data_IF_194367900764
#
_entry.id   IF_194367900764
#
_cell.length_a   1.000
_cell.length_b   1.000
_cell.length_c   1.000
_cell.angle_alpha   90.00
_cell.angle_beta   90.00
_cell.angle_gamma   90.00
#
_symmetry.space_group_name_H-M   'P 1'
#
loop_
_entity.id
_entity.type
_entity.pdbx_description
1 polymer ?
#
# COMPACT_ATOMS: atom_id res chain seq x y z
N UNK A 1 86.77 58.46 -4.70
CA UNK A 1 85.69 57.60 -5.38
C UNK A 1 85.94 56.04 -5.70
N UNK A 2 85.18 55.18 -4.54
CA UNK A 2 84.54 53.89 -4.58
C UNK A 2 83.04 53.46 -4.95
N UNK A 3 83.20 53.18 -6.53
CA UNK A 3 82.20 52.61 -7.26
C UNK A 3 81.81 50.96 -6.32
N UNK A 4 80.94 51.11 -5.46
CA UNK A 4 80.67 49.77 -5.08
C UNK A 4 79.78 49.02 -6.23
N UNK A 5 79.87 47.73 -5.92
CA UNK A 5 79.19 46.81 -7.41
C UNK A 5 77.90 46.74 -6.77
N UNK A 6 76.89 47.06 -6.64
CA UNK A 6 74.96 45.90 -6.79
C UNK A 6 75.00 44.59 -7.32
N UNK A 7 75.24 43.98 -6.90
CA UNK A 7 74.89 42.43 -7.86
C UNK A 7 73.63 42.09 -7.44
N UNK A 8 72.77 42.22 -8.23
CA UNK A 8 71.33 41.83 -8.52
C UNK A 8 71.18 40.31 -8.93
N UNK A 9 71.31 39.84 -7.59
CA UNK A 9 70.71 37.76 -7.75
C UNK A 9 69.15 37.85 -8.59
N UNK A 10 69.13 37.29 -9.63
CA UNK A 10 68.10 36.70 -10.49
C UNK A 10 67.71 35.91 -10.25
N UNK A 11 67.05 35.40 -9.06
CA UNK A 11 66.39 33.86 -8.97
C UNK A 11 65.05 33.60 -9.68
N UNK A 12 65.06 32.49 -10.90
CA UNK A 12 64.21 32.90 -11.79
C UNK A 12 62.74 32.37 -11.16
N UNK A 13 61.53 32.46 -11.46
CA UNK A 13 60.38 32.24 -11.06
C UNK A 13 59.41 31.06 -11.74
N UNK A 14 60.47 30.04 -12.29
CA UNK A 14 60.20 28.94 -13.50
C UNK A 14 59.71 28.06 -12.29
N UNK A 15 59.49 27.32 -11.58
CA UNK A 15 59.25 26.67 -10.84
C UNK A 15 57.82 26.19 -10.14
N UNK A 16 57.18 27.31 -10.06
CA UNK A 16 55.79 27.49 -9.46
C UNK A 16 54.67 26.52 -10.14
N UNK A 17 54.49 26.89 -11.45
CA UNK A 17 53.50 26.50 -12.04
C UNK A 17 52.97 25.08 -12.07
N UNK A 18 53.94 24.14 -11.81
CA UNK A 18 53.52 22.72 -12.12
C UNK A 18 52.85 21.97 -10.68
N UNK A 19 52.77 22.57 -9.65
CA UNK A 19 52.46 22.34 -8.28
C UNK A 19 50.69 22.24 -8.77
N UNK A 20 50.35 23.47 -9.35
CA UNK A 20 49.07 23.74 -9.41
C UNK A 20 48.24 23.00 -10.06
N UNK A 21 48.91 22.34 -11.55
CA UNK A 21 47.90 21.45 -12.00
C UNK A 21 47.89 20.11 -11.87
N UNK A 22 48.62 19.46 -10.55
CA UNK A 22 48.72 18.36 -10.27
C UNK A 22 47.77 18.37 -8.69
N UNK A 23 47.78 19.13 -7.99
CA UNK A 23 46.29 20.04 -7.51
C UNK A 23 45.15 19.25 -7.98
N UNK A 24 44.93 19.92 -9.50
CA UNK A 24 43.88 20.57 -9.84
C UNK A 24 43.18 19.15 -10.47
N UNK A 25 44.11 17.97 -10.84
CA UNK A 25 43.92 16.91 -11.38
C UNK A 25 43.57 15.71 -10.26
N UNK A 26 44.26 16.16 -9.17
CA UNK A 26 43.97 15.09 -8.23
C UNK A 26 42.50 15.64 -7.06
N UNK A 27 42.24 17.01 -7.24
CA UNK A 27 40.87 17.37 -6.22
C UNK A 27 40.02 16.67 -7.75
N UNK A 28 40.06 16.60 -9.14
CA UNK A 28 38.95 16.24 -9.50
C UNK A 28 38.65 14.75 -10.16
N UNK A 29 40.07 14.22 -10.20
CA UNK A 29 39.70 12.73 -9.38
C UNK A 29 39.25 11.91 -8.67
N UNK A 30 39.59 13.20 -7.30
CA UNK A 30 38.71 12.70 -6.30
C UNK A 30 37.10 12.78 -6.35
N UNK A 31 36.98 14.30 -7.02
CA UNK A 31 35.19 14.39 -7.28
C UNK A 31 34.87 12.94 -8.14
N UNK A 32 35.42 12.64 -8.80
CA UNK A 32 34.85 11.77 -10.15
C UNK A 32 34.87 10.49 -8.84
N UNK A 33 35.63 10.52 -8.06
CA UNK A 33 35.47 8.99 -7.49
C UNK A 33 34.72 9.09 -6.34
N UNK A 34 34.05 10.15 -5.81
CA UNK A 34 33.14 10.16 -5.13
C UNK A 34 31.98 10.37 -5.67
N UNK A 35 31.83 10.69 -6.87
CA UNK A 35 30.17 10.58 -7.74
C UNK A 35 30.19 8.96 -7.69
N UNK A 36 31.16 8.09 -8.31
CA UNK A 36 31.37 6.98 -8.89
C UNK A 36 30.66 6.20 -7.38
N UNK A 37 30.80 6.65 -6.22
CA UNK A 37 30.26 6.00 -4.88
C UNK A 37 28.98 6.18 -4.34
N UNK A 38 28.28 6.50 -5.16
CA UNK A 38 27.12 6.85 -5.10
C UNK A 38 25.92 6.25 -5.32
N UNK A 39 26.54 5.23 -6.22
CA UNK A 39 25.50 4.35 -6.83
C UNK A 39 25.44 2.85 -6.31
N UNK A 40 25.24 3.26 -4.72
CA UNK A 40 24.75 2.34 -3.90
C UNK A 40 23.53 1.67 -3.78
N UNK A 41 23.64 0.43 -4.62
CA UNK A 41 22.26 -0.35 -4.65
C UNK A 41 21.17 -0.28 -4.07
N UNK A 42 20.17 -0.11 -4.72
CA UNK A 42 18.98 -0.37 -4.72
C UNK A 42 18.23 -2.01 -4.63
N UNK A 43 18.37 -1.74 -2.51
CA UNK A 43 17.72 -2.99 -2.07
C UNK A 43 16.07 -3.96 -2.22
N UNK A 44 15.41 -3.51 -4.20
CA UNK A 44 14.34 -4.24 -3.80
C UNK A 44 13.99 -5.28 -3.44
N UNK A 45 13.07 -5.71 -2.40
CA UNK A 45 11.98 -6.70 -2.01
C UNK A 45 11.54 -7.16 -3.72
N UNK A 46 11.18 -8.69 -3.35
CA UNK A 46 9.69 -8.92 -3.97
C UNK A 46 8.99 -9.54 -3.17
N UNK A 47 7.69 -8.76 -3.02
CA UNK A 47 6.95 -9.59 -2.10
C UNK A 47 5.51 -10.48 -3.00
N UNK A 48 5.47 -11.80 -2.49
CA UNK A 48 3.97 -13.02 -3.08
C UNK A 48 3.32 -12.46 -2.36
N UNK A 49 2.17 -12.38 -3.02
CA UNK A 49 0.66 -12.73 -2.07
C UNK A 49 0.27 -14.36 -2.43
N UNK A 50 -0.47 -14.50 -1.63
CA UNK A 50 -1.63 -15.79 -1.91
C UNK A 50 -2.55 -15.66 -2.95
N UNK A 51 -2.73 -14.91 -3.57
CA UNK A 51 -3.34 -13.99 -5.04
C UNK A 51 -3.05 -14.37 -5.52
N UNK A 52 -1.36 -14.76 -5.73
CA UNK A 52 -0.73 -14.36 -6.91
C UNK A 52 -0.33 -13.34 -7.31
N UNK A 53 -0.76 -11.95 -6.57
CA UNK A 53 -0.05 -10.62 -7.06
C UNK A 53 1.59 -10.58 -6.32
N UNK A 54 2.19 -9.88 -7.11
CA UNK A 54 3.49 -9.50 -6.76
C UNK A 54 3.82 -8.46 -7.02
N UNK A 55 4.28 -7.91 -5.29
CA UNK A 55 5.03 -6.51 -5.10
C UNK A 55 6.19 -6.45 -5.14
N UNK A 56 6.85 -5.35 -6.33
CA UNK A 56 8.18 -5.31 -6.35
C UNK A 56 8.82 -4.00 -6.19
N UNK A 57 9.52 -3.18 -6.25
CA UNK A 57 10.51 -2.01 -5.65
C UNK A 57 9.97 -1.44 -4.06
N UNK A 58 9.97 -2.60 -2.84
CA UNK A 58 9.93 -2.74 -1.74
C UNK A 58 11.30 -2.23 -1.39
N UNK A 59 11.36 -1.20 -0.80
CA UNK A 59 12.72 -0.32 -0.13
C UNK A 59 12.95 -0.88 1.48
N UNK A 60 11.91 -1.22 2.44
CA UNK A 60 11.93 -1.14 3.46
C UNK A 60 10.79 -2.46 4.05
N UNK A 61 10.81 -3.27 4.91
CA UNK A 61 9.51 -3.65 5.63
C UNK A 61 9.76 -3.63 7.07
N UNK A 62 8.43 -3.79 7.57
CA UNK A 62 8.55 -3.25 9.08
C UNK A 62 7.06 -4.31 9.81
N UNK A 63 7.10 -5.46 10.66
CA UNK A 63 6.58 -6.40 10.92
C UNK A 63 5.70 -5.93 12.19
N UNK A 64 4.69 -5.44 12.47
CA UNK A 64 3.81 -5.16 13.50
C UNK A 64 2.68 -6.64 13.58
N UNK A 65 2.11 -6.35 14.98
CA UNK A 65 1.27 -7.72 14.80
C UNK A 65 0.52 -7.77 14.07
N UNK A 66 0.34 -8.94 13.07
CA UNK A 66 -0.70 -9.25 12.04
C UNK A 66 -0.47 -8.29 10.73
N UNK A 67 0.15 -7.35 10.61
CA UNK A 67 0.22 -6.34 9.77
C UNK A 67 1.82 -6.36 9.14
N UNK A 68 2.36 -6.02 8.06
CA UNK A 68 3.52 -5.55 7.58
C UNK A 68 3.50 -5.05 6.63
N UNK A 69 4.31 -3.67 7.04
CA UNK A 69 4.34 -2.55 6.57
C UNK A 69 5.44 -2.10 5.62
N UNK A 70 4.99 -1.66 4.50
CA UNK A 70 5.95 -1.95 3.20
C UNK A 70 6.30 -0.57 2.57
N UNK A 71 7.13 -0.18 2.43
CA UNK A 71 7.86 1.49 2.07
C UNK A 71 8.74 1.10 0.59
N UNK A 72 7.69 2.13 0.20
CA UNK A 72 8.32 2.07 -1.31
C UNK A 72 8.81 3.22 -1.43
N UNK A 73 9.42 4.37 -2.77
CA UNK A 73 9.40 5.48 -3.08
C UNK A 73 8.17 6.38 -3.05
N UNK A 74 7.73 5.72 -3.29
CA UNK A 74 5.88 6.41 -3.36
C UNK A 74 4.83 6.07 -2.22
N UNK A 75 5.43 5.89 -1.40
CA UNK A 75 4.48 6.02 0.18
C UNK A 75 4.85 4.03 0.46
N UNK A 76 3.85 3.79 1.59
CA UNK A 76 3.65 3.08 2.28
C UNK A 76 1.92 2.30 2.67
N UNK A 77 2.37 0.86 2.37
CA UNK A 77 1.21 0.56 2.37
C UNK A 77 1.33 -0.87 3.50
N UNK A 78 -0.07 -1.18 3.98
CA UNK A 78 0.07 -2.25 5.17
C UNK A 78 -0.85 -3.33 4.26
N UNK A 79 -0.20 -4.42 4.94
CA UNK A 79 -0.13 -5.76 4.30
C UNK A 79 -0.74 -7.12 5.25
N UNK A 80 -1.35 -7.09 5.55
CA UNK A 80 -1.99 -8.84 6.63
C UNK A 80 -0.87 -9.58 6.26
N UNK A 81 -0.59 -10.08 7.22
CA UNK A 81 0.85 -11.39 7.37
C UNK A 81 -0.02 -12.61 6.66
N UNK A 82 -1.23 -12.99 6.98
CA UNK A 82 -2.08 -13.65 6.29
C UNK A 82 -1.94 -13.97 5.02
N UNK A 83 -1.97 -12.40 3.63
CA UNK A 83 -2.19 -12.21 2.64
C UNK A 83 -0.39 -12.75 1.93
N UNK A 84 0.09 -12.56 3.02
CA UNK A 84 2.04 -12.88 2.55
C UNK A 84 2.37 -14.15 2.30
N UNK A 85 2.27 -14.78 0.75
CA UNK A 85 3.04 -15.99 0.88
C UNK A 85 4.61 -15.89 0.57
N UNK A 86 5.54 -15.03 0.30
CA UNK A 86 6.93 -14.80 0.59
C UNK A 86 7.65 -13.94 0.49
N UNK A 87 8.62 -13.50 0.83
CA UNK A 87 9.41 -11.98 0.51
C UNK A 87 10.55 -12.39 0.18
N UNK A 88 11.28 -12.20 -0.91
CA UNK A 88 12.20 -12.73 -1.70
C UNK A 88 13.23 -11.00 -1.42
N UNK A 89 14.66 -11.34 -1.03
CA UNK A 89 15.58 -10.14 -1.03
C UNK A 89 16.22 -10.40 -2.42
N UNK A 90 16.12 -9.22 -3.55
CA UNK A 90 16.82 -9.25 -5.05
C UNK A 90 18.41 -8.95 -4.56
N UNK A 91 19.12 -8.75 -3.46
CA UNK A 91 20.51 -8.70 -2.87
C UNK A 91 20.57 -9.14 -1.42
N UNK A 92 21.46 -9.74 -1.37
CA UNK A 92 21.80 -9.93 0.44
C UNK A 92 21.68 -8.68 1.28
N UNK A 93 21.12 -9.06 1.81
CA UNK A 93 21.00 -7.68 3.12
C UNK A 93 22.02 -7.58 4.02
N UNK A 94 22.27 -6.17 3.87
CA UNK A 94 23.00 -5.40 5.28
C UNK A 94 22.75 -5.93 6.51
N UNK A 95 22.68 -6.77 7.20
CA UNK A 95 22.63 -7.36 8.57
C UNK A 95 22.63 -6.34 9.21
N UNK A 96 22.06 -5.93 10.25
CA UNK A 96 22.00 -4.66 11.10
C UNK A 96 21.11 -3.94 11.27
N UNK A 97 19.50 -4.46 11.69
CA UNK A 97 19.11 -3.84 12.56
C UNK A 97 18.42 -4.82 13.76
N UNK A 98 19.32 -4.62 14.63
CA UNK A 98 18.93 -5.40 15.96
C UNK A 98 17.56 -5.13 16.39
N UNK A 99 16.47 -6.27 16.38
CA UNK A 99 15.39 -6.47 17.31
C UNK A 99 15.98 -6.50 18.54
N UNK A 100 15.12 -5.61 19.46
CA UNK A 100 15.75 -5.91 21.32
C UNK A 100 15.07 -7.51 20.72
N UNK A 101 16.27 -8.62 21.75
CA UNK A 101 15.95 -9.91 21.95
C UNK A 101 14.71 -9.51 22.96
N UNK A 102 14.03 -10.67 22.28
CA UNK A 102 13.03 -11.95 22.94
C UNK A 102 13.25 -13.32 22.27
N UNK A 103 14.21 -14.46 23.44
CA UNK A 103 14.25 -15.37 23.07
C UNK A 103 13.73 -16.75 22.94
N UNK A 104 14.49 -17.59 21.79
CA UNK A 104 14.40 -18.36 20.62
C UNK A 104 13.53 -19.48 20.89
N UNK A 105 12.45 -20.35 20.17
CA UNK A 105 12.29 -21.36 20.01
C UNK A 105 11.85 -21.68 18.68
N UNK A 106 13.59 -22.43 18.59
CA UNK A 106 13.83 -23.69 17.05
C UNK A 106 12.92 -24.44 17.32
N UNK A 107 12.40 -24.84 16.11
CA UNK A 107 12.13 -26.14 15.38
C UNK A 107 11.04 -26.01 14.67
N UNK A 108 11.05 -26.08 12.86
CA UNK A 108 10.86 -27.67 12.69
C UNK A 108 11.32 -27.46 10.96
N UNK A 109 12.52 -28.43 11.06
CA UNK A 109 12.74 -28.37 9.57
C UNK A 109 11.33 -29.33 8.59
N UNK A 110 11.62 -29.01 7.30
CA UNK A 110 12.06 -30.05 6.60
C UNK A 110 11.68 -31.17 6.20
N UNK A 111 10.70 -31.86 5.84
CA UNK A 111 10.66 -33.21 4.75
C UNK A 111 10.29 -34.46 4.67
N UNK A 112 8.98 -34.00 3.93
CA UNK A 112 8.84 -35.53 2.45
C UNK A 112 7.54 -36.75 3.10
N UNK A 113 7.23 -36.70 2.14
CA UNK A 113 6.19 -37.34 1.37
C UNK A 113 5.09 -38.36 2.16
N UNK A 114 3.92 -38.80 1.43
CA UNK A 114 3.30 -38.50 0.07
C UNK A 114 1.53 -38.89 -0.22
N UNK A 115 1.00 -38.87 -1.19
CA UNK A 115 -0.82 -38.26 -1.27
C UNK A 115 -1.21 -39.29 -1.20
N UNK A 116 -2.80 -38.88 -1.67
CA UNK A 116 -3.78 -40.09 -1.58
C UNK A 116 -5.15 -38.74 -1.81
N UNK A 117 -5.35 -38.64 -2.99
CA UNK A 117 -6.74 -38.70 -3.29
C UNK A 117 -7.27 -39.92 -4.43
N UNK A 118 -8.43 -40.28 -4.86
CA UNK A 118 -9.65 -39.64 -4.22
C UNK A 118 -10.82 -40.93 -4.76
N UNK A 119 -12.22 -40.47 -4.25
CA UNK A 119 -13.54 -41.06 -5.01
C UNK A 119 -14.04 -42.29 -3.96
N UNK A 120 -15.30 -42.93 -3.91
CA UNK A 120 -16.53 -42.42 -4.44
C UNK A 120 -17.36 -43.37 -3.49
N UNK A 121 -18.49 -42.85 -3.17
CA UNK A 121 -19.78 -44.01 -3.47
C UNK A 121 -20.10 -44.58 -2.05
N UNK A 122 -21.41 -44.94 -1.20
CA UNK A 122 -22.99 -44.08 -1.91
C UNK A 122 -23.83 -44.92 -0.85
N UNK A 123 -25.23 -44.44 -1.11
CA UNK A 123 -26.71 -44.74 -0.88
C UNK A 123 -26.75 -46.60 -0.39
N UNK A 124 -27.82 -46.29 0.87
CA UNK A 124 -29.40 -46.96 0.65
C UNK A 124 -29.79 -47.33 2.13
N UNK A 125 -31.02 -47.03 1.77
CA UNK A 125 -31.82 -46.53 2.63
C UNK A 125 -33.37 -47.88 3.38
N UNK A 126 -34.49 -47.25 4.18
CA UNK A 126 -35.53 -47.64 4.06
C UNK A 126 -35.81 -47.95 5.88
N UNK A 127 -37.31 -47.30 5.68
CA UNK A 127 -38.64 -47.64 6.51
C UNK A 127 -38.66 -48.48 7.90
N UNK A 128 -39.47 -48.34 9.07
CA UNK A 128 -41.05 -48.16 8.68
C UNK A 128 -41.35 -48.37 10.33
N UNK A 129 -42.02 -47.21 10.98
CA UNK A 129 -43.31 -47.39 11.48
C UNK A 129 -43.89 -47.58 12.42
N UNK A 130 -44.33 -46.90 13.74
CA UNK A 130 -45.39 -46.93 14.17
C UNK A 130 -45.92 -45.96 15.41
N UNK A 131 -46.63 -45.18 15.86
CA UNK A 131 -47.44 -44.52 17.15
C UNK A 131 -47.41 -44.58 18.03
N UNK A 132 -47.48 -44.27 18.90
CA UNK A 132 -48.90 -43.16 19.67
C UNK A 132 -48.08 -42.31 20.23
N UNK A 133 -49.27 -41.30 21.32
CA UNK A 133 -50.04 -40.51 21.43
C UNK A 133 -49.98 -39.31 21.90
N UNK A 134 -50.88 -38.43 21.79
CA UNK A 134 -51.74 -37.74 22.67
C UNK A 134 -51.19 -36.32 23.06
N UNK A 135 -51.88 -35.23 22.19
CA UNK A 135 -52.40 -33.97 22.91
C UNK A 135 -51.99 -32.82 23.95
N UNK A 136 -51.88 -31.70 23.60
CA UNK A 136 -52.38 -30.52 23.69
C UNK A 136 -52.78 -29.69 22.80
N UNK A 137 -53.39 -28.75 22.50
CA UNK A 137 -53.87 -27.50 21.86
C UNK A 137 -52.84 -26.26 21.80
N UNK A 138 -53.18 -26.26 20.42
CA UNK A 138 -53.82 -24.49 19.76
C UNK A 138 -53.43 -23.41 20.78
N UNK A 139 -53.25 -22.32 20.30
CA UNK A 139 -53.71 -21.33 20.31
C UNK A 139 -53.04 -20.83 19.02
N UNK A 140 -53.53 -20.50 17.59
CA UNK A 140 -52.93 -19.41 16.41
C UNK A 140 -53.24 -17.86 17.20
N UNK A 141 -52.62 -16.84 17.53
CA UNK A 141 -52.90 -15.41 17.94
C UNK A 141 -52.23 -15.28 16.26
N UNK A 142 -53.46 -14.43 15.68
CA UNK A 142 -53.45 -13.45 14.31
C UNK A 142 -52.23 -12.95 15.16
N UNK A 143 -50.72 -13.16 14.22
CA UNK A 143 -50.10 -11.42 14.04
C UNK A 143 -50.37 -10.68 12.29
N UNK A 144 -51.67 -10.26 12.91
CA UNK A 144 -52.33 -9.30 12.10
C UNK A 144 -50.93 -8.72 10.88
N UNK A 145 -50.66 -9.92 9.65
CA UNK A 145 -49.66 -8.96 8.65
C UNK A 145 -50.81 -7.43 8.63
N UNK A 146 -50.64 -6.43 8.80
CA UNK A 146 -51.18 -5.40 8.12
C UNK A 146 -49.60 -5.10 6.72
N UNK A 147 -50.18 -5.30 5.75
CA UNK A 147 -49.22 -4.81 4.75
C UNK A 147 -49.39 -3.37 4.88
N UNK A 148 -48.26 -2.68 6.23
CA UNK A 148 -48.35 -1.28 6.06
C UNK A 148 -47.14 -0.79 4.36
N UNK A 149 -48.09 -0.52 3.67
CA UNK A 149 -47.74 1.10 2.84
C UNK A 149 -46.47 1.25 3.37
N UNK A 150 -45.42 1.35 2.57
CA UNK A 150 -44.09 1.99 2.87
C UNK A 150 -44.56 3.72 3.42
N UNK A 151 -44.70 4.01 4.39
CA UNK A 151 -44.70 5.21 4.64
C UNK A 151 -43.77 5.88 3.48
N UNK A 152 -44.22 7.22 2.96
CA UNK A 152 -43.29 7.76 1.92
C UNK A 152 -41.97 8.28 2.40
N UNK A 153 -42.36 8.60 3.63
CA UNK A 153 -40.81 9.08 4.91
C UNK A 153 -39.68 7.71 4.32
N UNK A 154 -40.22 6.53 4.52
CA UNK A 154 -39.33 5.17 4.73
C UNK A 154 -39.01 5.12 2.84
N UNK A 155 -39.81 5.43 1.78
CA UNK A 155 -39.49 5.40 0.76
C UNK A 155 -38.48 6.29 0.14
N UNK A 156 -38.87 7.78 0.51
CA UNK A 156 -37.73 9.19 0.18
C UNK A 156 -35.80 8.72 1.03
N UNK A 157 -35.94 7.79 2.21
CA UNK A 157 -34.88 7.47 3.07
C UNK A 157 -34.46 6.30 2.30
N UNK A 158 -35.21 5.57 1.96
CA UNK A 158 -34.16 4.34 0.95
C UNK A 158 -33.91 4.93 -0.24
N UNK A 159 -34.57 5.67 -0.83
CA UNK A 159 -34.12 6.62 -2.27
C UNK A 159 -32.60 7.23 -1.85
N UNK A 160 -32.78 8.36 -1.17
CA UNK A 160 -31.61 9.20 -0.62
C UNK A 160 -30.79 8.55 0.10
N UNK A 161 -30.88 7.25 0.38
CA UNK A 161 -29.32 6.28 0.77
C UNK A 161 -28.91 5.44 0.24
N UNK A 162 -29.70 4.82 -1.11
CA UNK A 162 -29.31 4.93 -2.73
C UNK A 162 -28.53 5.91 -3.53
N UNK A 163 -28.68 6.95 -3.28
CA UNK A 163 -27.52 7.72 -3.95
C UNK A 163 -26.58 8.24 -3.10
N UNK A 164 -26.98 8.34 -1.54
CA UNK A 164 -25.76 8.33 -1.09
C UNK A 164 -24.52 7.01 -1.48
N UNK A 165 -25.30 6.32 -1.65
CA UNK A 165 -23.68 4.51 -1.63
C UNK A 165 -23.46 5.10 -3.30
N UNK A 166 -24.39 5.68 -4.00
CA UNK A 166 -23.90 5.89 -5.56
C UNK A 166 -23.01 6.90 -5.44
N UNK A 167 -23.15 8.33 -4.78
CA UNK A 167 -21.92 9.08 -4.64
C UNK A 167 -20.92 8.76 -3.79
N UNK A 168 -20.74 8.03 -2.94
CA UNK A 168 -19.65 7.02 -2.36
C UNK A 168 -18.67 6.79 -2.90
N UNK A 169 -19.47 5.44 -3.89
CA UNK A 169 -18.88 4.97 -4.95
C UNK A 169 -17.94 5.97 -5.82
N UNK A 170 -18.64 6.47 -6.70
CA UNK A 170 -18.15 7.88 -7.64
C UNK A 170 -17.20 8.46 -7.15
N UNK A 171 -16.68 8.67 -5.69
CA UNK A 171 -15.82 9.37 -4.71
C UNK A 171 -14.67 8.41 -3.91
N UNK A 172 -15.05 7.11 -4.05
CA UNK A 172 -13.79 6.10 -4.43
C UNK A 172 -12.86 5.49 -5.66
N UNK A 173 -13.59 5.86 -6.09
CA UNK A 173 -13.49 5.72 -7.88
C UNK A 173 -12.45 6.89 -8.24
N UNK A 174 -13.25 8.37 -8.10
CA UNK A 174 -12.02 9.60 -8.43
C UNK A 174 -11.31 9.41 -7.84
N UNK A 175 -11.39 8.89 -6.18
CA UNK A 175 -10.09 9.14 -5.50
C UNK A 175 -8.85 8.56 -6.04
N UNK A 176 -9.23 7.19 -6.64
CA UNK A 176 -8.41 6.20 -7.26
C UNK A 176 -7.83 6.48 -8.24
N UNK A 177 -8.72 7.00 -9.36
CA UNK A 177 -8.58 8.45 -10.00
C UNK A 177 -6.97 9.09 -9.59
N UNK A 178 -7.32 10.30 -9.09
CA UNK A 178 -6.66 11.09 -8.61
C UNK A 178 -5.14 10.48 -8.30
N UNK A 179 -4.76 9.72 -7.14
CA UNK A 179 -3.94 8.96 -6.73
C UNK A 179 -3.33 8.25 -8.02
N UNK A 180 -3.75 7.34 -8.70
CA UNK A 180 -2.32 6.87 -9.95
C UNK A 180 -2.83 8.04 -10.79
N UNK A 181 -3.01 9.65 -10.93
CA UNK A 181 -2.81 10.39 -12.05
C UNK A 181 -1.57 10.86 -11.14
N UNK A 182 -1.70 11.30 -10.24
CA UNK A 182 -0.92 12.02 -9.04
C UNK A 182 0.40 11.39 -9.25
N UNK A 183 0.98 10.19 -9.12
CA UNK A 183 2.07 9.16 -9.38
C UNK A 183 2.53 9.73 -10.78
N UNK A 184 1.81 9.10 -11.97
CA UNK A 184 2.05 9.17 -13.30
C UNK A 184 1.85 10.36 -14.49
N UNK A 185 0.98 11.69 -13.81
CA UNK A 185 0.90 12.14 -14.92
C UNK A 185 2.45 13.32 -14.89
N UNK A 186 2.90 12.71 -16.34
CA UNK A 186 4.27 13.28 -16.69
C UNK A 186 3.85 14.10 -18.29
N UNK A 187 2.28 14.62 -18.31
CA UNK A 187 1.84 14.81 -19.79
C UNK A 187 0.85 16.12 -19.26
N UNK A 188 0.83 17.34 -19.81
CA UNK A 188 -0.15 18.46 -19.81
C UNK A 188 -1.15 17.79 -19.80
N UNK A 189 -1.76 16.76 -20.58
CA UNK A 189 -3.15 16.08 -20.43
C UNK A 189 -3.54 15.29 -19.62
N UNK A 190 -2.39 14.62 -18.55
CA UNK A 190 -2.64 13.71 -17.52
C UNK A 190 -3.12 15.19 -16.22
N UNK A 191 -2.47 15.71 -16.50
CA UNK A 191 -2.49 17.30 -15.58
C UNK A 191 -3.91 17.86 -15.64
N UNK A 192 -4.44 18.00 -16.50
CA UNK A 192 -5.71 18.73 -16.61
C UNK A 192 -6.08 17.80 -16.31
N UNK A 193 -6.26 16.04 -16.64
CA UNK A 193 -7.39 15.26 -16.56
C UNK A 193 -7.16 15.19 -14.61
N UNK A 194 -6.14 15.58 -13.87
CA UNK A 194 -5.84 15.18 -12.45
C UNK A 194 -6.47 16.51 -12.07
N UNK A 195 -6.94 17.62 -12.20
CA UNK A 195 -7.48 18.78 -12.10
C UNK A 195 -8.77 18.78 -11.75
N UNK A 196 -9.23 18.12 -13.50
CA UNK A 196 -11.02 17.80 -13.63
C UNK A 196 -11.47 16.63 -12.47
N UNK A 197 -10.51 15.75 -12.00
CA UNK A 197 -10.91 14.84 -11.07
C UNK A 197 -11.20 15.02 -10.08
N UNK A 198 -9.95 16.31 -9.56
CA UNK A 198 -9.80 17.10 -7.96
C UNK A 198 -11.39 18.26 -7.88
N UNK A 199 -11.98 18.85 -9.12
CA UNK A 199 -13.18 19.42 -8.98
C UNK A 199 -14.02 18.46 -8.90
N UNK A 200 -14.25 17.13 -9.75
CA UNK A 200 -15.09 16.21 -9.16
C UNK A 200 -15.28 15.60 -7.92
N UNK A 201 -14.00 15.51 -7.32
CA UNK A 201 -14.19 14.73 -6.04
C UNK A 201 -14.54 15.97 -5.19
N UNK A 202 -14.56 17.57 -5.06
CA UNK A 202 -15.37 18.51 -4.47
C UNK A 202 -16.61 18.95 -4.37
N UNK A 203 -17.38 18.51 -6.02
CA UNK A 203 -18.22 18.10 -5.68
C UNK A 203 -19.47 17.12 -5.38
N UNK A 204 -18.78 16.29 -5.41
CA UNK A 204 -18.62 14.62 -4.96
C UNK A 204 -19.01 15.10 -3.45
N UNK A 205 -18.31 15.54 -2.96
CA UNK A 205 -17.84 15.38 -1.09
C UNK A 205 -18.87 16.72 -0.96
N UNK A 206 -19.29 17.61 -1.59
CA UNK A 206 -20.61 18.53 -0.93
C UNK A 206 -21.96 18.13 -1.41
N UNK A 207 -21.93 17.20 -2.51
CA UNK A 207 -23.36 16.48 -2.35
C UNK A 207 -23.76 15.21 -1.60
N UNK A 208 -22.27 14.67 -0.85
CA UNK A 208 -22.61 13.60 0.27
C UNK A 208 -23.00 14.75 1.14
N UNK A 209 -22.22 15.68 1.43
CA UNK A 209 -22.69 16.19 2.74
C UNK A 209 -23.88 16.55 2.76
N UNK A 210 -24.35 16.74 2.11
CA UNK A 210 -25.92 17.45 1.43
C UNK A 210 -27.07 16.46 1.71
N UNK A 211 -26.44 15.38 1.16
CA UNK A 211 -27.40 13.93 1.46
C UNK A 211 -27.56 13.61 2.58
N UNK A 212 -26.38 13.81 3.28
CA UNK A 212 -25.98 13.00 5.03
C UNK A 212 -26.60 14.04 5.56
N UNK A 213 -26.86 15.59 5.43
CA UNK A 213 -27.77 16.58 6.41
C UNK A 213 -29.54 16.23 6.00
N UNK A 214 -29.60 15.86 4.83
CA UNK A 214 -31.69 15.71 4.15
C UNK A 214 -31.52 14.59 5.08
N UNK A 215 -30.82 13.31 5.32
CA UNK A 215 -30.78 11.80 5.55
C UNK A 215 -31.07 11.84 7.32
N UNK A 216 -30.52 12.93 7.77
CA UNK A 216 -30.61 13.47 8.98
C UNK A 216 -31.99 14.43 9.48
N UNK A 217 -32.20 14.91 8.75
CA UNK A 217 -33.26 15.61 8.46
C UNK A 217 -34.62 14.90 8.75
N UNK A 218 -34.27 14.24 7.74
CA UNK A 218 -35.75 13.15 7.27
C UNK A 218 -36.24 12.07 8.72
N UNK A 219 -34.69 12.07 9.68
CA UNK A 219 -35.04 10.69 10.73
C UNK A 219 -35.15 11.00 11.72
N UNK A 220 -35.04 12.83 12.02
CA UNK A 220 -35.44 13.88 12.89
C UNK A 220 -37.00 13.93 12.85
N UNK A 221 -37.85 13.91 11.80
CA UNK A 221 -38.92 14.51 11.77
C UNK A 221 -40.18 13.47 11.38
#
# INVERSE_FOLDING_TARGET
>A
MKNSKFLASCESPRRQVSSFKLKIIFCLASCILYLALSVTADAAYRIYLKNGSTIKGVTRYEKSEGEIKFYFEGGMVGIPEADILKIESSKEPVKDIKPAEIKPAEELKEGKTKPSEPETRGDAPGTDRAQESSDIRTQPDEIKTQPAEPDKKAQEIASKESELRKVEGELLTTRARIQNLFINASSDAERSMLQQNMMRKRKLEAEKKKLEEELKALRQN
#
